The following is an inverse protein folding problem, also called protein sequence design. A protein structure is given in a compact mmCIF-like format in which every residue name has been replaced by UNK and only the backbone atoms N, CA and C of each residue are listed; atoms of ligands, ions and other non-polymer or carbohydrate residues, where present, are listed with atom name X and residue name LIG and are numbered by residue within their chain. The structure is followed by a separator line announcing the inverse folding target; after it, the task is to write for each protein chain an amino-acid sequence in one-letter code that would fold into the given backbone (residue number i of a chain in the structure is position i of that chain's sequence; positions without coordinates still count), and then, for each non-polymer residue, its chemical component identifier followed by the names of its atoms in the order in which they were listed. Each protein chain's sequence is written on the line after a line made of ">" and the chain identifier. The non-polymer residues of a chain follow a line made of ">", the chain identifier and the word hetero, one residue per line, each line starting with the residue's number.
data_IF_445945710977
#
_entry.id   IF_445945710977
#
_cell.length_a   1.000
_cell.length_b   1.000
_cell.length_c   1.000
_cell.angle_alpha   90.00
_cell.angle_beta   90.00
_cell.angle_gamma   90.00
#
_symmetry.space_group_name_H-M   'P 1'
#
loop_
_entity.id
_entity.type
_entity.pdbx_description
1 polymer ?
#
# COMPACT_ATOMS: atom_id res chain seq x y z
N UNK A 1 4.66 14.41 -4.44
CA UNK A 1 3.73 14.31 -3.93
C UNK A 1 3.17 13.93 -2.86
N UNK A 2 1.98 14.29 -2.36
CA UNK A 2 1.33 14.01 -1.08
C UNK A 2 -0.14 13.11 -1.70
N UNK A 3 0.16 12.24 -0.67
CA UNK A 3 -0.46 10.83 -0.97
C UNK A 3 -1.61 10.76 0.58
N UNK A 4 -2.62 10.52 0.36
CA UNK A 4 -3.37 10.08 1.87
C UNK A 4 -3.23 8.62 2.03
N UNK A 5 -2.96 8.06 2.52
CA UNK A 5 -3.52 6.18 2.35
C UNK A 5 -4.31 5.56 3.45
N UNK A 6 -5.44 5.71 2.54
CA UNK A 6 -6.74 5.17 3.88
C UNK A 6 -7.21 3.43 4.14
N UNK A 7 -6.21 2.81 4.59
CA UNK A 7 -6.20 1.45 4.46
C UNK A 7 -6.92 0.78 5.91
N UNK A 8 -7.32 -0.37 5.60
CA UNK A 8 -7.64 -0.95 6.97
C UNK A 8 -6.70 -2.17 7.00
N UNK A 9 -5.66 -2.63 7.82
CA UNK A 9 -5.11 -3.86 7.78
C UNK A 9 -5.33 -4.16 9.31
N UNK A 10 -5.88 -5.35 9.40
CA UNK A 10 -5.51 -6.30 10.45
C UNK A 10 -6.38 -5.61 11.76
N UNK A 11 -7.70 -5.12 11.25
CA UNK A 11 -8.67 -4.71 11.92
C UNK A 11 -8.07 -3.10 12.56
N UNK A 12 -6.99 -2.58 12.02
CA UNK A 12 -6.46 -0.98 11.74
C UNK A 12 -6.67 -0.27 11.19
N UNK A 13 -7.60 0.48 11.23
CA UNK A 13 -8.02 1.92 10.20
C UNK A 13 -6.60 2.76 10.29
N UNK A 14 -6.12 2.67 9.22
CA UNK A 14 -4.84 3.73 8.83
C UNK A 14 -5.20 5.02 8.36
N UNK A 15 -5.30 5.86 8.48
CA UNK A 15 -5.86 6.86 8.02
C UNK A 15 -4.36 8.10 8.16
N UNK A 16 -3.75 8.18 7.49
CA UNK A 16 -2.66 8.68 7.16
C UNK A 16 -1.95 9.59 6.06
N UNK A 17 -1.47 10.74 6.10
CA UNK A 17 -0.99 11.54 4.84
C UNK A 17 0.42 11.26 4.55
N UNK A 18 1.03 10.41 3.87
CA UNK A 18 2.49 10.58 3.69
C UNK A 18 2.65 11.16 2.37
N UNK A 19 3.80 12.16 2.57
CA UNK A 19 4.85 12.94 1.45
C UNK A 19 5.39 12.27 1.33
N UNK A 20 5.80 11.81 -0.16
CA UNK A 20 6.75 11.31 -0.97
C UNK A 20 7.22 11.83 -2.28
N UNK A 21 8.51 11.85 -2.58
CA UNK A 21 9.30 12.53 -4.03
C UNK A 21 8.45 11.76 -4.97
N UNK A 22 8.52 10.15 -5.53
CA UNK A 22 7.52 9.53 -6.00
C UNK A 22 6.92 8.36 -5.59
N UNK A 23 6.12 7.38 -6.23
CA UNK A 23 5.32 6.26 -6.30
C UNK A 23 6.36 5.23 -4.92
N UNK A 24 7.27 5.28 -5.55
CA UNK A 24 8.44 3.97 -5.27
C UNK A 24 8.49 4.79 -3.61
N UNK A 25 9.14 5.44 -3.01
CA UNK A 25 9.11 6.28 -1.77
C UNK A 25 7.96 6.36 -1.15
N UNK A 26 6.38 6.60 -1.56
CA UNK A 26 5.33 6.53 -0.89
C UNK A 26 5.25 4.89 -0.92
N UNK A 27 5.59 3.43 -1.48
CA UNK A 27 5.41 2.47 -1.41
C UNK A 27 6.05 2.09 -0.61
N UNK A 28 7.27 2.55 -0.25
CA UNK A 28 8.35 2.36 1.15
C UNK A 28 7.82 2.26 2.10
N UNK A 29 7.67 3.47 2.27
CA UNK A 29 6.91 4.44 3.40
C UNK A 29 5.55 3.11 3.72
N UNK A 30 4.80 2.90 2.83
CA UNK A 30 3.61 2.40 3.56
C UNK A 30 3.89 0.72 3.42
N UNK A 31 4.63 0.31 2.78
CA UNK A 31 5.37 -1.20 3.73
C UNK A 31 6.14 -0.79 4.86
N UNK A 32 6.71 0.09 4.68
CA UNK A 32 7.65 0.28 6.87
C UNK A 32 6.69 0.54 7.90
N UNK A 33 5.37 0.98 7.22
CA UNK A 33 4.06 1.32 8.37
C UNK A 33 3.53 -0.16 8.47
N UNK A 34 2.98 -0.12 7.52
CA UNK A 34 2.47 -1.67 7.88
C UNK A 34 3.38 -3.03 8.60
N UNK A 35 4.59 -2.67 8.45
CA UNK A 35 5.39 -3.59 9.16
C UNK A 35 5.21 -3.26 10.42
N UNK A 36 5.71 -1.96 10.63
CA UNK A 36 5.70 -1.28 12.17
C UNK A 36 4.14 -1.73 13.22
N UNK A 37 3.25 -1.59 12.04
CA UNK A 37 2.08 -2.31 13.03
C UNK A 37 1.90 -3.72 12.92
N UNK A 38 2.16 -4.42 12.28
CA UNK A 38 2.37 -6.06 12.55
C UNK A 38 3.55 -6.15 13.64
N UNK A 39 3.82 -5.62 13.88
CA UNK A 39 5.39 -5.90 14.72
C UNK A 39 6.12 -6.86 14.06
N UNK A 40 6.67 -8.19 15.30
CA UNK A 40 7.13 -9.06 14.97
C UNK A 40 7.14 -9.93 13.56
N UNK A 41 5.28 -9.39 12.89
CA UNK A 41 5.09 -10.51 11.65
C UNK A 41 5.24 -9.35 10.57
N UNK A 42 6.26 -8.07 10.89
CA UNK A 42 6.09 -7.38 9.97
C UNK A 42 7.97 -7.47 9.20
N UNK A 43 8.64 -8.48 10.12
CA UNK A 43 10.23 -8.80 9.62
C UNK A 43 10.08 -9.32 8.32
N UNK A 44 8.98 -10.22 7.97
CA UNK A 44 8.52 -11.04 6.66
C UNK A 44 8.51 -9.98 5.68
N UNK A 45 7.70 -8.39 5.96
CA UNK A 45 7.54 -7.27 5.15
C UNK A 45 8.72 -6.65 5.05
N UNK A 46 9.76 -6.51 6.06
CA UNK A 46 10.78 -5.98 5.69
C UNK A 46 11.57 -6.53 4.61
N UNK A 47 11.84 -8.20 4.87
CA UNK A 47 12.88 -8.90 3.38
C UNK A 47 11.69 -8.77 2.53
N UNK A 48 10.51 -8.26 1.99
CA UNK A 48 9.78 -8.69 0.71
C UNK A 48 10.47 -7.17 -0.04
N UNK A 49 10.31 -7.39 -1.35
CA UNK A 49 10.51 -5.94 -2.11
C UNK A 49 9.35 -4.90 -1.87
N UNK A 50 9.73 -4.10 -2.24
CA UNK A 50 8.43 -3.02 -2.33
C UNK A 50 7.41 -3.46 -3.48
N UNK A 51 7.62 -3.84 -4.46
CA UNK A 51 6.91 -4.05 -5.72
C UNK A 51 6.30 -5.54 -5.58
N UNK A 52 6.54 -6.30 -4.39
CA UNK A 52 6.45 -7.50 -4.22
C UNK A 52 5.32 -7.59 -2.96
N UNK A 53 5.57 -6.20 -1.84
CA UNK A 53 4.50 -5.96 -1.22
C UNK A 53 3.09 -5.33 -1.86
N UNK A 54 3.46 -4.59 -3.11
CA UNK A 54 2.16 -4.02 -3.69
C UNK A 54 1.26 -5.32 -4.23
N UNK A 55 2.25 -6.23 -4.84
CA UNK A 55 1.62 -7.70 -5.44
C UNK A 55 1.10 -8.38 -4.53
N UNK A 56 1.48 -8.43 -3.57
CA UNK A 56 0.76 -9.33 -2.51
C UNK A 56 -0.43 -8.49 -1.67
N UNK A 57 -0.11 -7.31 -1.19
CA UNK A 57 -1.33 -6.39 -0.85
C UNK A 57 -2.68 -6.42 -1.94
N UNK A 58 -2.51 -6.23 -3.13
CA UNK A 58 -3.35 -6.48 -4.42
C UNK A 58 -4.37 -7.63 -4.66
N UNK A 59 -3.31 -9.26 -4.37
CA UNK A 59 -3.61 -10.40 -4.01
C UNK A 59 -4.20 -10.77 -2.85
N UNK A 60 -4.26 -10.37 -1.83
CA UNK A 60 -5.03 -10.09 -0.54
C UNK A 60 -6.45 -9.20 -0.43
N UNK A 61 -6.37 -8.28 -1.42
CA UNK A 61 -7.52 -7.22 -1.65
C UNK A 61 -8.46 -7.98 -2.26
N UNK A 62 -8.04 -8.54 -3.17
CA UNK A 62 -8.87 -9.91 -3.77
C UNK A 62 -9.22 -10.69 -3.70
N UNK A 63 -8.38 -11.27 -2.41
CA UNK A 63 -9.39 -12.77 -1.94
C UNK A 63 -10.33 -12.13 -1.14
N UNK A 64 -9.80 -11.02 -0.15
CA UNK A 64 -11.09 -10.39 0.87
C UNK A 64 -12.38 -9.91 -0.28
N UNK A 65 -11.91 -9.16 -1.21
CA UNK A 65 -13.17 -8.61 -1.96
C UNK A 65 -14.00 -9.07 -2.62
N UNK A 66 -13.59 -10.31 -3.06
CA UNK A 66 -13.82 -11.47 -4.19
C UNK A 66 -13.37 -10.82 -5.64
N UNK A 67 -12.59 -9.52 -5.46
CA UNK A 67 -12.26 -8.98 -7.11
C UNK A 67 -10.83 -9.70 -7.49
N UNK A 68 -11.00 -9.21 -8.98
CA UNK A 68 -9.81 -9.96 -9.64
C UNK A 68 -8.48 -8.68 -10.40
N UNK A 69 -8.46 -7.68 -9.69
CA UNK A 69 -7.66 -6.73 -10.22
C UNK A 69 -5.90 -7.82 -10.53
N UNK A 70 -5.38 -6.97 -11.29
CA UNK A 70 -3.92 -7.36 -11.79
C UNK A 70 -2.73 -7.08 -11.08
N UNK A 71 -2.11 -7.52 -10.40
CA UNK A 71 -0.78 -7.26 -9.98
C UNK A 71 -0.01 -6.04 -10.26
N UNK A 72 0.09 -5.37 -9.99
CA UNK A 72 0.61 -4.34 -10.58
C UNK A 72 1.99 -4.25 -10.42
N UNK A 73 2.39 -3.85 -11.68
CA UNK A 73 4.19 -4.23 -12.36
C UNK A 73 4.80 -3.02 -12.12
N UNK A 74 4.20 -1.93 -11.11
CA UNK A 74 5.16 -0.91 -10.66
C UNK A 74 4.55 -0.47 -9.23
N UNK A 75 5.58 0.66 -8.96
CA UNK A 75 4.85 1.82 -7.73
C UNK A 75 3.63 2.49 -8.27
N UNK A 76 4.15 3.22 -9.10
CA UNK A 76 3.19 3.83 -9.93
C UNK A 76 1.44 2.95 -9.84
N UNK A 77 1.87 1.99 -11.02
CA UNK A 77 0.56 1.09 -11.04
C UNK A 77 -0.50 1.10 -9.68
N UNK A 78 0.36 0.57 -8.91
CA UNK A 78 -0.11 0.26 -7.35
C UNK A 78 -0.79 1.55 -6.54
N UNK A 79 0.08 2.51 -6.67
CA UNK A 79 -0.69 4.11 -6.33
C UNK A 79 -1.69 4.43 -7.16
N UNK A 80 -2.28 3.95 -8.55
CA UNK A 80 -3.16 4.45 -9.11
C UNK A 80 -4.23 3.57 -8.55
N UNK A 81 -3.90 2.15 -8.86
CA UNK A 81 -5.15 0.92 -8.28
C UNK A 81 -5.40 1.19 -7.03
N UNK A 82 -4.78 1.83 -6.35
CA UNK A 82 -5.14 2.29 -4.78
C UNK A 82 -5.88 3.52 -4.56
N UNK A 83 -5.18 4.43 -5.89
CA UNK A 83 -6.39 5.51 -5.87
C UNK A 83 -7.49 5.58 -6.25
N UNK A 84 -7.92 4.29 -7.29
CA UNK A 84 -9.47 3.90 -8.03
C UNK A 84 -10.33 3.14 -6.89
N UNK A 85 -9.39 2.28 -5.69
CA UNK A 85 -10.47 1.57 -4.99
C UNK A 85 -10.50 2.66 -3.95
N UNK A 86 -9.97 3.76 -3.41
CA UNK A 86 -10.24 4.42 -2.08
C UNK A 86 -9.10 4.07 -1.53
N UNK A 87 -7.93 3.42 -1.36
CA UNK A 87 -7.00 3.52 -0.42
C UNK A 87 -6.16 4.15 -0.20
N UNK A 88 -5.97 4.92 -0.89
CA UNK A 88 -5.10 5.98 -1.62
C UNK A 88 -5.84 6.73 -2.17
N UNK A 89 -5.37 8.38 -1.89
CA UNK A 89 -6.06 9.61 -2.12
C UNK A 89 -4.80 10.73 -2.53
N UNK A 90 -4.37 10.66 -3.91
CA UNK A 90 -3.06 11.45 -4.22
C UNK A 90 -3.93 13.04 -4.19
N UNK A 91 -3.10 13.62 -3.08
CA UNK A 91 -3.68 15.19 -2.23
C UNK A 91 -2.84 16.21 -3.66
N UNK A 92 -3.65 16.69 -4.27
CA UNK A 92 -2.85 17.92 -4.94
C UNK A 92 -2.08 18.62 -4.43
N UNK A 93 -1.38 19.45 -4.90
CA UNK A 93 -0.34 20.47 -3.80
C UNK A 93 -0.97 21.75 -3.44
#
# INVERSE_FOLDING_TARGET
>A
MKVRVKTEIAGRSIDETLAGTDADDILTQVKSRVAKELGWKGLFLNAMTPLGFAQEAVKRYNAANNSSYAPPQSANEFVQLGSQLGFVEILPE
#
